data_IF_041354334368
#
_entry.id   IF_041354334368
#
_cell.length_a   1.000
_cell.length_b   1.000
_cell.length_c   1.000
_cell.angle_alpha   90.00
_cell.angle_beta   90.00
_cell.angle_gamma   90.00
#
_symmetry.space_group_name_H-M   'P 1'
#
loop_
_entity.id
_entity.type
_entity.pdbx_description
1 polymer ?
#
# COMPACT_ATOMS: atom_id res chain seq x y z
N UNK A 1 -13.82 -17.42 25.76
CA UNK A 1 -12.57 -16.42 25.28
C UNK A 1 -11.95 -17.40 24.60
N UNK A 2 -11.28 -16.91 23.38
CA UNK A 2 -10.48 -17.84 22.39
C UNK A 2 -9.05 -17.34 23.58
N UNK A 3 -8.10 -18.32 23.49
CA UNK A 3 -7.20 -19.07 24.72
C UNK A 3 -6.06 -17.58 24.19
N UNK A 4 -5.22 -16.96 25.14
CA UNK A 4 -4.15 -16.89 24.27
C UNK A 4 -2.99 -17.74 23.00
N UNK A 5 -3.36 -18.52 22.84
CA UNK A 5 -2.62 -20.08 22.18
C UNK A 5 -3.13 -19.78 20.59
N UNK A 6 -4.84 -19.35 20.65
CA UNK A 6 -5.19 -19.41 18.82
C UNK A 6 -5.46 -17.93 18.58
N UNK A 7 -3.92 -17.14 18.15
CA UNK A 7 -3.87 -16.15 18.21
C UNK A 7 -2.87 -15.90 16.30
N UNK A 8 -3.44 -15.59 15.56
CA UNK A 8 -3.29 -15.91 14.31
C UNK A 8 -1.92 -15.90 14.00
N UNK A 9 -1.61 -14.02 14.54
CA UNK A 9 0.02 -13.72 13.77
C UNK A 9 0.19 -12.52 15.09
N UNK A 10 0.34 -13.09 16.39
CA UNK A 10 0.57 -12.23 17.56
C UNK A 10 2.01 -11.09 17.06
N UNK A 11 1.96 -10.41 17.98
CA UNK A 11 3.34 -9.03 17.20
C UNK A 11 4.18 -9.70 18.22
N UNK A 12 3.88 -10.27 19.24
CA UNK A 12 5.01 -11.05 19.96
C UNK A 12 6.12 -12.32 19.52
N UNK A 13 5.10 -12.84 18.28
CA UNK A 13 5.49 -13.60 17.62
C UNK A 13 6.78 -13.29 16.20
N UNK A 14 6.05 -12.23 15.66
CA UNK A 14 7.00 -11.21 14.92
C UNK A 14 8.15 -11.06 15.75
N UNK A 15 9.56 -11.16 14.90
CA UNK A 15 10.68 -11.14 15.47
C UNK A 15 11.11 -10.05 15.54
N UNK A 16 11.25 -9.00 16.47
CA UNK A 16 11.95 -7.75 16.78
C UNK A 16 13.05 -7.68 15.93
N UNK A 17 13.92 -8.60 16.04
CA UNK A 17 15.37 -8.48 15.53
C UNK A 17 15.72 -9.30 14.24
N UNK A 18 14.13 -9.95 13.49
CA UNK A 18 14.18 -10.22 12.27
C UNK A 18 13.04 -9.41 11.93
N UNK A 19 13.04 -7.94 11.28
CA UNK A 19 12.24 -7.30 11.28
C UNK A 19 11.24 -7.38 9.88
N UNK A 20 11.58 -8.13 9.12
CA UNK A 20 10.79 -8.64 7.74
C UNK A 20 10.05 -9.77 7.71
N UNK A 21 8.60 -10.03 7.56
CA UNK A 21 8.32 -10.92 8.31
C UNK A 21 7.47 -11.45 6.84
N UNK A 22 7.18 -12.61 5.96
CA UNK A 22 6.57 -13.34 5.12
C UNK A 22 5.64 -14.66 5.75
N UNK A 23 4.45 -14.38 5.33
CA UNK A 23 3.26 -15.36 5.57
C UNK A 23 3.36 -15.95 4.83
N UNK A 24 3.49 -17.33 4.63
CA UNK A 24 2.69 -18.56 3.24
C UNK A 24 1.99 -19.37 3.97
N UNK A 25 0.75 -19.01 2.86
CA UNK A 25 -0.46 -19.74 3.13
C UNK A 25 0.19 -21.36 3.07
N UNK A 26 -0.28 -22.51 3.61
CA UNK A 26 -0.15 -23.75 4.38
C UNK A 26 -0.96 -24.29 4.55
N UNK A 27 -2.48 -24.50 4.41
CA UNK A 27 -3.43 -25.24 4.15
C UNK A 27 -4.71 -25.00 5.19
N UNK A 28 -5.35 -25.03 4.98
CA UNK A 28 -7.27 -25.40 4.80
C UNK A 28 -7.00 -26.36 6.18
N UNK A 29 -7.46 -26.18 7.73
CA UNK A 29 -7.70 -26.96 8.89
C UNK A 29 -9.45 -28.15 8.34
N UNK A 30 -10.49 -26.88 8.04
CA UNK A 30 -11.74 -27.90 7.52
C UNK A 30 -11.48 -28.70 6.21
N UNK A 31 -11.30 -28.02 5.04
CA UNK A 31 -11.19 -29.10 3.82
C UNK A 31 -10.00 -30.05 3.98
N UNK A 32 -8.53 -29.79 4.73
CA UNK A 32 -7.78 -30.56 5.06
C UNK A 32 -6.34 -30.57 3.39
N UNK A 33 -6.80 -29.19 2.59
CA UNK A 33 -6.20 -28.74 1.98
C UNK A 33 -4.96 -28.47 2.21
N UNK A 34 -3.82 -28.04 1.48
CA UNK A 34 -2.67 -28.25 1.55
C UNK A 34 -1.78 -26.86 0.09
N UNK A 35 -1.16 -26.07 0.65
CA UNK A 35 -0.36 -25.91 -0.51
C UNK A 35 0.34 -26.07 -1.15
N UNK A 36 1.42 -27.63 -0.96
CA UNK A 36 2.41 -27.86 -1.32
C UNK A 36 2.20 -29.30 -0.81
N UNK A 37 2.56 -29.73 -1.77
CA UNK A 37 3.02 -31.28 -1.31
C UNK A 37 4.03 -31.79 -0.66
N UNK A 38 4.22 -33.04 0.05
CA UNK A 38 5.15 -33.32 0.87
C UNK A 38 6.69 -32.91 0.74
N UNK A 39 7.18 -32.89 -1.00
CA UNK A 39 8.04 -32.29 -1.24
C UNK A 39 8.65 -31.08 -0.84
N UNK A 40 7.26 -30.02 -1.53
CA UNK A 40 7.29 -28.60 -1.46
C UNK A 40 7.75 -28.45 -0.50
N UNK A 41 6.89 -28.90 1.30
CA UNK A 41 6.90 -28.38 2.35
C UNK A 41 8.68 -28.37 2.81
N UNK A 42 9.16 -29.45 2.49
CA UNK A 42 10.69 -29.53 2.72
C UNK A 42 11.14 -28.50 2.23
N UNK A 43 11.33 -27.99 0.72
CA UNK A 43 11.80 -27.13 -0.07
C UNK A 43 11.18 -25.38 0.49
N UNK A 44 9.95 -25.48 0.87
CA UNK A 44 9.79 -24.36 1.59
C UNK A 44 10.57 -24.16 3.05
N UNK A 45 10.88 -24.84 3.47
CA UNK A 45 11.61 -25.07 5.43
C UNK A 45 12.66 -24.66 4.99
N UNK A 46 13.47 -25.43 4.29
CA UNK A 46 14.72 -25.31 3.99
C UNK A 46 15.36 -23.81 3.53
N UNK A 47 14.33 -23.57 2.61
CA UNK A 47 15.37 -22.27 1.42
C UNK A 47 15.76 -21.39 2.46
N UNK A 48 13.99 -20.57 3.53
CA UNK A 48 14.36 -19.65 3.91
C UNK A 48 15.90 -19.42 4.79
N UNK A 49 16.42 -20.43 5.22
CA UNK A 49 17.65 -20.91 5.65
C UNK A 49 19.29 -20.16 4.32
N UNK A 50 18.64 -20.67 3.48
CA UNK A 50 19.29 -20.17 2.23
C UNK A 50 19.45 -18.70 2.10
N UNK A 51 18.47 -18.14 1.86
CA UNK A 51 18.34 -17.01 1.86
C UNK A 51 18.46 -15.66 3.22
N UNK A 52 18.30 -16.39 4.25
CA UNK A 52 19.01 -16.05 5.57
C UNK A 52 19.21 -17.32 7.24
N UNK A 53 20.31 -17.33 7.14
CA UNK A 53 21.10 -17.88 8.17
C UNK A 53 20.35 -17.99 9.68
N UNK A 54 19.88 -16.62 9.32
CA UNK A 54 19.23 -16.26 10.79
C UNK A 54 17.69 -16.40 10.79
N UNK A 55 16.99 -16.71 10.10
CA UNK A 55 15.58 -16.76 10.05
C UNK A 55 15.18 -17.74 10.68
N UNK A 56 13.83 -17.53 11.12
CA UNK A 56 13.13 -18.12 11.96
C UNK A 56 11.37 -18.54 11.05
N UNK A 57 11.18 -19.70 11.20
CA UNK A 57 9.58 -19.79 11.21
C UNK A 57 8.78 -20.66 12.18
N UNK A 58 7.15 -19.94 12.44
CA UNK A 58 6.68 -20.02 13.46
C UNK A 58 4.90 -20.77 12.32
N UNK A 59 4.21 -21.37 12.88
CA UNK A 59 3.06 -21.67 12.60
C UNK A 59 1.79 -20.77 12.77
N UNK A 60 0.87 -19.99 12.20
CA UNK A 60 -0.22 -19.12 12.32
C UNK A 60 -1.07 -19.70 11.72
N UNK A 61 -2.25 -19.51 12.28
CA UNK A 61 -3.85 -19.87 11.70
C UNK A 61 -4.58 -18.74 11.56
N UNK A 62 -5.38 -18.43 10.62
CA UNK A 62 -6.65 -17.41 10.36
C UNK A 62 -7.47 -18.14 10.01
N UNK A 63 -9.16 -17.59 10.80
CA UNK A 63 -10.17 -18.59 10.87
C UNK A 63 -9.52 -19.76 10.47
N UNK A 64 -10.06 -20.91 9.75
CA UNK A 64 -9.75 -22.27 9.09
C UNK A 64 -8.35 -22.23 8.40
N UNK A 65 -7.84 -21.40 8.11
CA UNK A 65 -6.43 -21.20 7.13
C UNK A 65 -5.23 -21.60 8.10
N UNK A 66 -4.53 -22.32 7.71
CA UNK A 66 -3.48 -22.22 8.10
C UNK A 66 -2.25 -21.53 7.42
N UNK A 67 -1.11 -21.14 7.99
CA UNK A 67 0.51 -19.78 7.54
C UNK A 67 1.62 -20.65 8.13
N UNK A 68 2.18 -20.11 7.56
CA UNK A 68 3.52 -20.69 8.01
C UNK A 68 4.58 -18.65 7.61
N UNK A 69 4.45 -18.29 9.24
CA UNK A 69 5.35 -16.99 8.75
C UNK A 69 7.04 -17.45 9.00
N UNK A 70 7.50 -16.89 7.90
CA UNK A 70 9.33 -16.44 7.86
C UNK A 70 9.71 -15.14 8.54
N UNK A 71 10.46 -15.48 9.13
CA UNK A 71 11.46 -13.55 9.72
C UNK A 71 12.90 -13.17 9.42
N UNK A 72 12.76 -12.74 8.35
CA UNK A 72 14.25 -12.25 7.81
C UNK A 72 14.96 -10.94 8.72
N UNK A 73 16.26 -10.87 8.82
CA UNK A 73 17.47 -9.94 9.30
C UNK A 73 17.18 -8.71 8.23
N UNK A 74 17.02 -9.55 6.76
CA UNK A 74 17.34 -8.35 5.57
C UNK A 74 16.35 -8.84 4.96
N UNK A 75 15.93 -7.19 4.02
CA UNK A 75 14.60 -7.09 2.88
C UNK A 75 14.79 -8.38 1.91
N UNK A 76 16.20 -7.59 1.34
CA UNK A 76 16.26 -8.51 0.37
C UNK A 76 16.23 -10.10 0.44
N UNK A 77 16.31 -10.84 1.49
CA UNK A 77 16.03 -12.44 1.45
C UNK A 77 14.66 -12.32 1.66
N UNK A 78 14.25 -11.50 2.42
CA UNK A 78 12.56 -11.93 2.50
C UNK A 78 11.98 -11.43 1.38
N UNK A 79 12.29 -10.64 0.47
CA UNK A 79 11.63 -10.51 -0.90
C UNK A 79 12.21 -11.27 -2.00
N UNK A 80 13.35 -12.08 -1.46
CA UNK A 80 13.66 -13.32 -2.82
C UNK A 80 12.45 -14.41 -2.35
N UNK A 81 12.75 -14.77 -1.00
CA UNK A 81 11.86 -15.84 -0.46
C UNK A 81 10.58 -16.29 -0.18
N UNK A 82 9.90 -14.15 -0.38
CA UNK A 82 8.39 -14.21 -1.06
C UNK A 82 8.37 -14.04 -2.25
N UNK A 83 9.60 -14.11 -3.36
CA UNK A 83 8.79 -13.62 -4.59
C UNK A 83 8.87 -15.08 -5.27
N UNK A 84 9.72 -16.04 -4.84
CA UNK A 84 10.12 -18.11 -4.89
C UNK A 84 8.48 -18.24 -4.19
N UNK A 85 8.38 -18.17 -3.13
CA UNK A 85 7.23 -18.58 -2.67
C UNK A 85 5.94 -18.16 -2.80
N UNK A 86 6.05 -17.20 -3.29
CA UNK A 86 4.56 -16.56 -3.34
C UNK A 86 3.88 -15.92 -1.95
N UNK A 87 4.54 -15.70 -1.48
CA UNK A 87 4.22 -14.90 0.28
C UNK A 87 3.95 -13.36 0.22
N UNK A 88 3.65 -13.42 1.60
CA UNK A 88 2.78 -12.09 1.68
C UNK A 88 3.80 -11.46 3.16
N UNK A 89 4.22 -10.34 2.97
CA UNK A 89 4.64 -9.35 3.32
C UNK A 89 3.62 -9.06 4.94
N UNK A 90 4.17 -9.16 6.29
CA UNK A 90 2.90 -9.16 7.11
C UNK A 90 4.03 -7.83 7.43
N UNK A 91 3.10 -6.71 7.51
CA UNK A 91 3.16 -5.30 8.49
C UNK A 91 2.83 -5.74 10.14
N UNK A 92 3.99 -5.45 10.70
CA UNK A 92 3.39 -5.66 12.45
C UNK A 92 2.25 -4.26 12.39
N UNK A 93 1.38 -3.28 11.83
CA UNK A 93 0.47 -2.28 11.54
C UNK A 93 -0.94 -3.22 11.32
N UNK A 94 -0.69 -3.96 10.60
CA UNK A 94 -1.53 -5.11 9.97
C UNK A 94 -2.32 -6.02 11.18
N UNK A 95 -0.93 -6.24 12.41
CA UNK A 95 -1.49 -6.83 13.41
C UNK A 95 -2.53 -6.30 14.68
N UNK A 96 -3.73 -6.70 14.94
CA UNK A 96 -4.16 -5.55 16.07
C UNK A 96 -3.78 -6.47 17.31
N UNK A 97 -4.06 -5.64 18.14
CA UNK A 97 -3.71 -5.66 19.40
C UNK A 97 -3.81 -7.09 20.20
N UNK A 98 -4.89 -7.78 19.50
CA UNK A 98 -5.19 -9.15 19.98
C UNK A 98 -4.20 -10.33 19.12
N UNK A 99 -3.29 -9.86 18.31
CA UNK A 99 -2.78 -10.67 17.50
C UNK A 99 -3.29 -11.11 16.20
N UNK A 100 -4.74 -10.72 16.40
CA UNK A 100 -5.29 -11.27 14.98
C UNK A 100 -4.93 -9.82 13.29
N UNK A 101 -4.41 -10.85 12.48
CA UNK A 101 -3.76 -10.72 11.38
C UNK A 101 -5.25 -10.01 10.27
N UNK A 102 -5.24 -8.98 10.28
CA UNK A 102 -6.12 -8.41 8.79
C UNK A 102 -5.70 -8.05 7.99
N UNK A 103 -5.46 -9.04 6.66
CA UNK A 103 -4.38 -8.87 5.48
C UNK A 103 -5.20 -7.44 5.18
N UNK A 104 -4.51 -6.15 4.96
CA UNK A 104 -5.32 -5.29 3.61
C UNK A 104 -5.84 -5.76 2.79
N UNK A 105 -7.05 -6.31 2.70
CA UNK A 105 -7.43 -6.68 1.70
C UNK A 105 -7.99 -5.15 0.54
N UNK A 106 -7.08 -4.88 -0.21
CA UNK A 106 -7.57 -4.98 -1.80
C UNK A 106 -8.66 -4.88 -2.32
N UNK A 107 -9.54 -3.44 -1.60
CA UNK A 107 -10.52 -2.85 -2.38
C UNK A 107 -9.89 -1.72 -3.15
N UNK A 108 -9.16 -1.47 -3.11
CA UNK A 108 -8.05 -0.08 -4.17
C UNK A 108 -6.99 -0.92 -4.67
N UNK A 109 -6.37 0.40 -5.46
CA UNK A 109 -5.51 0.35 -6.09
C UNK A 109 -4.24 1.02 -4.48
N UNK A 110 -3.85 -0.15 -4.10
CA UNK A 110 -2.63 -0.15 -3.18
C UNK A 110 -1.42 -0.81 -3.39
N UNK A 111 -0.99 -0.73 -4.95
CA UNK A 111 0.51 -1.53 -5.46
C UNK A 111 0.90 -0.77 -6.33
N UNK A 112 1.70 -0.04 -6.40
CA UNK A 112 2.37 0.53 -8.07
C UNK A 112 3.59 -0.08 -7.93
N UNK A 113 5.01 0.57 -9.14
CA UNK A 113 5.86 0.21 -9.66
C UNK A 113 6.12 1.67 -10.29
N UNK A 114 7.56 1.93 -10.64
CA UNK A 114 8.19 3.33 -10.92
C UNK A 114 9.57 2.81 -11.27
N UNK A 115 9.53 2.27 -12.78
CA UNK A 115 10.50 1.98 -12.92
C UNK A 115 11.61 2.77 -14.15
N UNK A 116 11.17 3.93 -13.77
CA UNK A 116 12.05 5.14 -14.77
C UNK A 116 12.91 5.85 -14.05
N UNK A 117 13.70 6.50 -15.01
CA UNK A 117 14.62 7.65 -14.11
C UNK A 117 14.03 8.96 -13.66
N UNK A 118 15.08 9.24 -12.84
CA UNK A 118 14.84 10.66 -12.02
C UNK A 118 14.84 12.22 -13.21
N UNK A 119 15.70 11.68 -14.53
CA UNK A 119 15.62 13.04 -15.26
C UNK A 119 14.50 12.66 -16.38
N UNK A 120 13.99 11.30 -16.42
CA UNK A 120 12.55 11.26 -17.36
C UNK A 120 10.81 11.86 -16.59
N UNK A 121 11.29 11.93 -15.36
CA UNK A 121 10.17 12.23 -14.40
C UNK A 121 10.71 14.13 -14.39
N UNK A 122 11.28 14.46 -14.18
CA UNK A 122 11.81 16.15 -14.28
C UNK A 122 11.40 16.82 -15.45
N UNK A 123 12.20 15.93 -16.68
CA UNK A 123 11.74 16.63 -17.92
C UNK A 123 10.44 16.82 -18.49
N UNK A 124 9.51 15.74 -18.51
CA UNK A 124 8.25 15.38 -18.29
C UNK A 124 7.43 16.40 -17.67
N UNK A 125 7.59 16.60 -16.35
CA UNK A 125 6.94 17.59 -15.04
C UNK A 125 7.14 18.93 -15.37
N UNK A 126 8.51 18.96 -16.23
CA UNK A 126 9.03 20.29 -15.92
C UNK A 126 9.77 20.43 -14.29
N UNK A 127 10.10 19.75 -13.47
CA UNK A 127 10.30 19.99 -12.22
C UNK A 127 11.71 20.19 -12.36
N UNK A 128 11.39 22.05 -11.45
CA UNK A 128 13.21 22.32 -11.24
C UNK A 128 13.63 22.66 -10.40
N UNK A 129 13.11 22.07 -9.16
CA UNK A 129 13.68 21.63 -7.93
C UNK A 129 13.95 19.71 -7.83
N UNK A 130 14.73 19.44 -7.09
CA UNK A 130 14.92 17.97 -7.16
C UNK A 130 15.48 17.89 -5.88
N UNK A 131 14.83 17.26 -4.86
CA UNK A 131 15.19 16.92 -3.53
C UNK A 131 15.73 15.40 -2.99
N UNK A 132 15.65 14.37 -4.07
CA UNK A 132 15.52 13.24 -4.00
C UNK A 132 16.87 12.79 -3.72
N UNK A 133 18.11 13.16 -4.38
CA UNK A 133 19.03 12.66 -4.01
C UNK A 133 19.75 11.44 -4.85
N UNK A 134 19.92 10.60 -5.13
CA UNK A 134 19.93 8.83 -5.77
C UNK A 134 18.59 8.41 -5.69
N UNK A 135 17.97 8.36 -6.77
CA UNK A 135 17.01 7.49 -6.54
C UNK A 135 17.18 6.52 -6.64
N UNK A 136 17.36 5.86 -6.34
CA UNK A 136 17.63 3.77 -6.63
C UNK A 136 16.47 3.32 -7.22
N UNK A 137 16.36 2.32 -8.13
CA UNK A 137 15.27 1.51 -8.80
C UNK A 137 14.25 0.62 -7.25
N UNK A 138 13.57 1.30 -6.67
CA UNK A 138 12.48 1.02 -6.26
C UNK A 138 11.35 0.30 -6.61
N UNK A 139 11.20 -0.76 -6.85
CA UNK A 139 10.16 -1.86 -8.11
C UNK A 139 8.77 -1.54 -7.20
N UNK A 140 8.44 -1.35 -5.92
CA UNK A 140 7.36 -1.55 -5.69
C UNK A 140 6.85 -0.18 -4.44
N UNK A 141 6.11 0.13 -4.67
CA UNK A 141 5.40 1.12 -3.74
C UNK A 141 4.40 0.39 -2.77
N UNK A 142 4.23 0.57 -1.67
CA UNK A 142 3.04 0.07 -1.28
C UNK A 142 2.62 1.24 -0.23
N UNK A 143 1.77 0.99 0.43
CA UNK A 143 0.71 2.04 1.36
C UNK A 143 1.78 2.37 2.62
N UNK A 144 1.72 3.52 2.75
CA UNK A 144 2.67 4.18 4.03
C UNK A 144 3.91 4.16 3.85
N UNK A 145 4.57 3.86 2.69
CA UNK A 145 6.13 3.89 2.50
C UNK A 145 6.12 5.86 1.81
N UNK A 146 7.47 5.68 1.45
CA UNK A 146 7.39 7.43 1.02
C UNK A 146 7.97 6.78 -0.34
N UNK A 147 7.49 7.67 -1.72
CA UNK A 147 7.41 7.23 -2.81
C UNK A 147 7.75 8.87 -3.42
N UNK A 148 8.74 9.14 -4.58
CA UNK A 148 8.46 10.37 -5.59
C UNK A 148 7.40 10.50 -6.32
N UNK A 149 7.08 11.93 -5.60
CA UNK A 149 6.18 12.66 -6.47
C UNK A 149 6.69 13.82 -7.09
N UNK A 150 5.96 14.34 -8.06
CA UNK A 150 6.28 15.66 -8.04
C UNK A 150 5.00 16.48 -7.62
N UNK A 151 5.63 17.75 -6.54
CA UNK A 151 4.79 18.38 -6.55
C UNK A 151 4.76 19.84 -6.31
N UNK A 152 3.66 20.58 -6.17
CA UNK A 152 3.54 22.03 -5.87
C UNK A 152 4.29 22.59 -4.60
N UNK A 153 5.07 23.49 -5.04
CA UNK A 153 5.68 24.40 -3.62
C UNK A 153 5.89 26.06 -4.03
N UNK A 154 6.06 26.92 -3.24
CA UNK A 154 6.10 28.22 -3.68
C UNK A 154 7.47 28.49 -4.48
N UNK A 155 8.58 27.15 -4.12
CA UNK A 155 9.49 27.80 -5.11
C UNK A 155 9.36 27.21 -6.07
N UNK A 156 8.33 26.79 -6.93
CA UNK A 156 8.44 26.02 -8.10
C UNK A 156 8.24 24.34 -7.75
N UNK A 157 8.08 23.83 -8.99
CA UNK A 157 8.21 22.12 -8.88
C UNK A 157 8.91 21.54 -8.48
N UNK A 158 8.65 20.66 -7.48
CA UNK A 158 10.12 19.77 -6.79
C UNK A 158 9.55 18.57 -6.76
N UNK A 159 11.07 17.59 -7.54
CA UNK A 159 10.79 15.97 -7.09
C UNK A 159 11.34 15.82 -5.81
N UNK A 160 10.22 14.92 -4.94
CA UNK A 160 10.56 14.47 -3.61
C UNK A 160 10.21 13.52 -3.27
N UNK A 161 10.60 12.71 -2.19
CA UNK A 161 10.17 11.68 -1.64
C UNK A 161 8.84 12.23 -0.47
N UNK A 162 7.93 11.60 -0.65
CA UNK A 162 6.68 11.79 0.02
C UNK A 162 6.22 10.81 0.75
N UNK A 163 5.34 10.84 2.02
CA UNK A 163 4.85 9.44 2.59
C UNK A 163 3.57 9.20 1.91
N UNK A 164 3.85 7.57 1.19
CA UNK A 164 1.86 7.50 0.41
C UNK A 164 0.96 7.18 1.81
N UNK A 165 -0.09 8.53 2.16
CA UNK A 165 -1.43 7.76 2.83
C UNK A 165 -1.62 9.30 3.14
N UNK A 166 -2.52 9.95 2.66
CA UNK A 166 -3.15 11.60 3.00
C UNK A 166 -3.58 11.20 4.75
N UNK A 167 -4.08 12.66 5.07
CA UNK A 167 -4.48 11.98 6.68
C UNK A 167 -5.90 11.73 6.39
N UNK A 168 -6.30 10.85 7.25
CA UNK A 168 -7.57 10.17 7.50
C UNK A 168 -9.02 11.10 7.58
N UNK A 169 -10.14 11.05 7.44
CA UNK A 169 -10.86 12.20 7.68
C UNK A 169 -11.11 11.72 8.96
N UNK A 170 -11.32 13.50 10.37
CA UNK A 170 -11.67 13.64 11.72
C UNK A 170 -12.72 12.88 11.86
N UNK A 171 -13.99 12.48 10.82
CA UNK A 171 -14.55 11.65 12.00
C UNK A 171 -14.23 10.32 11.79
N UNK A 172 -13.39 9.59 11.12
CA UNK A 172 -12.60 8.51 11.00
C UNK A 172 -12.07 8.13 12.25
N UNK A 173 -11.09 9.20 12.57
CA UNK A 173 -10.44 8.96 14.14
C UNK A 173 -11.37 9.13 15.38
N UNK A 174 -11.90 10.09 15.07
CA UNK A 174 -12.65 10.03 16.32
C UNK A 174 -13.67 8.76 16.66
N UNK A 175 -14.24 7.79 15.54
CA UNK A 175 -14.76 6.92 15.51
C UNK A 175 -13.70 5.55 16.13
N UNK A 176 -12.90 5.34 15.44
CA UNK A 176 -11.17 5.11 15.98
C UNK A 176 -11.09 4.63 17.25
N UNK A 177 -10.74 5.98 17.76
CA UNK A 177 -10.74 6.72 19.37
C UNK A 177 -11.88 5.88 20.15
N UNK A 178 -12.76 6.31 19.69
CA UNK A 178 -14.05 5.78 20.54
C UNK A 178 -14.25 4.22 20.73
N UNK A 179 -14.05 3.39 19.70
CA UNK A 179 -14.02 2.29 19.29
C UNK A 179 -12.62 1.50 20.46
N UNK A 180 -11.87 2.51 20.33
CA UNK A 180 -10.74 1.94 20.96
C UNK A 180 -10.74 2.28 22.34
N UNK A 181 -11.14 3.50 23.04
CA UNK A 181 -11.75 3.79 24.46
C UNK A 181 -12.85 2.82 25.27
N UNK A 182 -13.64 2.56 24.32
CA UNK A 182 -15.20 1.94 24.93
C UNK A 182 -13.94 0.47 25.50
N UNK A 183 -13.28 0.01 24.16
CA UNK A 183 -12.62 -1.51 24.64
C UNK A 183 -11.63 -1.22 25.97
N UNK A 184 -11.46 0.03 26.44
CA UNK A 184 -10.51 0.17 27.45
C UNK A 184 -10.97 0.24 28.38
N UNK A 185 -12.38 1.01 28.52
CA UNK A 185 -13.22 1.14 29.85
C UNK A 185 -13.91 -0.46 30.29
N UNK A 186 -14.41 -1.31 28.90
CA UNK A 186 -14.90 -2.58 29.65
C UNK A 186 -13.73 -3.14 30.18
N UNK A 187 -12.19 -3.26 30.27
CA UNK A 187 -11.10 -3.68 31.05
C UNK A 187 -11.15 -2.55 32.53
N UNK A 188 -11.52 -1.96 33.04
CA UNK A 188 -11.80 -1.31 33.92
C UNK A 188 -10.68 -0.20 33.72
N UNK A 189 -9.98 -0.10 32.66
CA UNK A 189 -9.02 0.93 32.77
C UNK A 189 -9.83 2.43 32.60
N UNK A 190 -9.39 3.62 33.13
CA UNK A 190 -9.62 5.29 33.28
C UNK A 190 -8.96 5.56 31.67
N UNK A 191 -9.60 6.34 31.07
CA UNK A 191 -9.37 6.96 29.84
C UNK A 191 -9.71 8.41 30.04
N UNK A 192 -8.32 9.15 29.41
CA UNK A 192 -8.28 10.50 28.80
C UNK A 192 -8.71 10.22 27.61
N UNK A 193 -9.70 10.44 26.88
CA UNK A 193 -10.51 10.62 25.68
C UNK A 193 -9.46 11.17 24.39
N UNK A 194 -9.46 12.77 25.25
CA UNK A 194 -9.02 13.83 24.30
C UNK A 194 -7.20 13.64 23.94
N UNK A 195 -6.53 12.96 25.09
CA UNK A 195 -4.92 12.30 24.96
C UNK A 195 -5.40 11.03 23.66
N UNK A 196 -6.18 10.50 24.27
CA UNK A 196 -6.19 9.06 23.40
C UNK A 196 -6.69 9.37 21.75
N UNK A 197 -6.84 10.68 21.53
CA UNK A 197 -7.92 11.18 20.40
C UNK A 197 -6.74 11.96 19.83
N UNK A 198 -5.84 12.35 19.98
CA UNK A 198 -4.68 12.88 19.75
C UNK A 198 -3.29 11.78 19.70
N UNK A 199 -3.50 10.61 19.91
CA UNK A 199 -2.41 9.67 19.74
C UNK A 199 -3.03 8.28 19.31
N UNK A 200 -4.54 8.66 18.25
CA UNK A 200 -5.22 7.67 17.87
C UNK A 200 -4.35 7.47 16.47
N UNK A 201 -4.29 6.41 15.77
CA UNK A 201 -2.87 5.68 14.50
C UNK A 201 -3.55 6.18 13.69
N UNK A 202 -3.20 6.96 12.59
CA UNK A 202 -3.66 7.04 11.62
C UNK A 202 -2.73 6.10 10.42
N UNK A 203 -3.50 5.15 9.47
CA UNK A 203 -2.91 4.14 8.51
C UNK A 203 -3.16 5.25 7.29
N UNK A 204 -3.51 6.32 7.25
CA UNK A 204 -3.86 7.14 5.96
C UNK A 204 -4.58 6.86 5.09
N UNK A 205 -4.96 7.33 4.15
CA UNK A 205 -5.76 7.33 2.65
C UNK A 205 -4.91 7.37 1.64
N UNK A 206 -4.95 6.32 0.69
CA UNK A 206 -3.67 6.21 -0.18
C UNK A 206 -4.93 7.12 -1.48
N UNK A 207 -5.91 6.53 -1.11
CA UNK A 207 -7.05 6.96 -2.57
C UNK A 207 -7.99 8.00 -2.38
N UNK A 208 -8.41 8.96 -3.35
CA UNK A 208 -9.29 9.39 -2.97
C UNK A 208 -10.20 9.38 -4.10
N UNK A 209 -11.74 8.84 -3.94
CA UNK A 209 -12.54 9.14 -4.90
C UNK A 209 -13.53 9.98 -4.48
N UNK A 210 -14.14 10.33 -3.83
CA UNK A 210 -14.97 11.43 -3.23
C UNK A 210 -14.54 12.76 -3.18
N UNK A 211 -14.04 13.69 -4.28
CA UNK A 211 -13.13 14.96 -3.91
C UNK A 211 -14.20 16.39 -3.24
N UNK A 212 -15.71 15.63 -3.39
CA UNK A 212 -16.56 16.46 -3.02
C UNK A 212 -16.91 17.00 -1.36
N UNK A 213 -16.46 15.86 -0.98
CA UNK A 213 -16.41 15.62 0.47
C UNK A 213 -15.57 16.32 1.45
N UNK A 214 -16.73 17.43 2.21
CA UNK A 214 -15.94 17.71 3.29
C UNK A 214 -14.78 17.91 3.70
N UNK A 215 -14.17 16.78 3.87
CA UNK A 215 -12.37 16.36 3.90
C UNK A 215 -11.14 16.83 2.97
N UNK A 216 -12.43 16.65 1.42
CA UNK A 216 -11.03 16.92 0.74
C UNK A 216 -10.71 18.23 -0.05
N UNK A 217 -12.15 19.39 0.03
CA UNK A 217 -12.13 19.98 0.04
C UNK A 217 -11.15 21.35 0.09
N UNK A 218 -10.23 21.54 1.40
CA UNK A 218 -9.30 21.92 1.99
C UNK A 218 -8.19 21.72 1.27
N UNK A 219 -7.51 20.84 0.39
CA UNK A 219 -6.56 20.44 -0.26
C UNK A 219 -7.02 20.46 -1.75
N UNK A 220 -8.00 21.28 -2.19
CA UNK A 220 -8.24 20.96 -3.77
C UNK A 220 -7.66 22.50 -4.30
N UNK A 221 -6.72 22.84 -3.70
CA UNK A 221 -6.20 24.16 -4.32
C UNK A 221 -4.52 23.89 -5.08
N UNK A 222 -3.95 24.85 -5.79
CA UNK A 222 -3.05 24.25 -6.56
C UNK A 222 -1.76 23.81 -5.88
N UNK A 223 -1.61 24.52 -4.94
CA UNK A 223 -0.57 24.46 -3.87
C UNK A 223 -0.46 22.96 -3.25
N UNK A 224 -1.55 21.82 -3.22
CA UNK A 224 -1.75 21.23 -2.58
C UNK A 224 -1.67 19.98 -3.85
N UNK A 225 -0.87 20.16 -5.52
CA UNK A 225 -1.34 19.45 -6.57
C UNK A 225 -0.05 18.73 -6.34
N UNK A 226 0.37 17.25 -6.84
CA UNK A 226 1.11 16.56 -7.33
C UNK A 226 0.65 15.72 -8.81
N UNK A 227 2.18 15.38 -9.26
CA UNK A 227 1.36 13.76 -10.16
C UNK A 227 2.43 12.78 -9.27
N UNK A 228 1.89 11.80 -9.06
CA UNK A 228 2.87 10.63 -8.84
C UNK A 228 3.47 9.20 -10.22
N UNK A 229 4.80 9.40 -10.39
CA UNK A 229 5.35 8.65 -11.43
C UNK A 229 4.67 7.22 -10.65
N UNK A 230 4.24 6.65 -11.83
CA UNK A 230 4.27 5.21 -12.11
C UNK A 230 4.49 4.64 -13.81
N UNK A 231 4.92 3.15 -14.01
CA UNK A 231 5.06 2.44 -14.90
C UNK A 231 4.42 1.27 -15.13
N UNK A 232 4.01 0.96 -13.81
CA UNK A 232 2.79 -0.03 -14.03
C UNK A 232 2.13 -0.46 -12.57
N UNK A 233 0.86 -0.15 -12.20
CA UNK A 233 0.00 -0.67 -11.45
C UNK A 233 -0.65 -2.05 -11.19
N UNK A 234 -1.11 -2.09 -9.89
CA UNK A 234 -1.81 -3.27 -10.17
C UNK A 234 -2.93 -3.15 -8.96
N UNK A 235 -4.24 -4.15 -9.38
CA UNK A 235 -5.22 -3.86 -8.81
C UNK A 235 -5.33 -5.61 -7.88
N UNK A 236 -6.25 -5.52 -7.33
CA UNK A 236 -6.60 -7.20 -6.87
C UNK A 236 -7.50 -8.01 -7.97
N UNK A 237 -7.41 -9.13 -8.33
CA UNK A 237 -8.03 -9.78 -9.25
C UNK A 237 -8.50 -11.04 -8.24
N UNK A 238 -10.03 -10.77 -7.38
CA UNK A 238 -10.01 -12.39 -6.83
C UNK A 238 -10.75 -13.04 -7.63
N UNK A 239 -11.08 -13.26 -9.01
CA UNK A 239 -11.37 -14.40 -10.00
C UNK A 239 -10.27 -15.04 -10.21
N UNK A 240 -8.97 -15.29 -10.04
CA UNK A 240 -8.09 -15.53 -10.33
C UNK A 240 -7.32 -15.94 -8.65
N UNK A 241 -8.05 -16.00 -7.92
CA UNK A 241 -7.66 -16.75 -6.30
C UNK A 241 -7.72 -18.06 -6.64
N UNK A 242 -6.49 -18.79 -6.51
CA UNK A 242 -6.35 -19.99 -5.98
C UNK A 242 -7.16 -20.38 -4.83
N UNK A 243 -7.53 -21.80 -4.71
CA UNK A 243 -8.42 -22.17 -3.67
C UNK A 243 -7.23 -22.18 -2.15
N UNK A 244 -7.91 -21.57 -1.34
CA UNK A 244 -6.84 -21.42 -0.09
C UNK A 244 -6.18 -20.55 -0.43
N UNK A 245 -5.85 -19.98 -1.50
CA UNK A 245 -4.38 -19.08 -1.91
C UNK A 245 -4.93 -17.62 -1.27
N UNK A 246 -4.18 -16.80 -1.76
CA UNK A 246 -4.43 -15.14 -1.90
C UNK A 246 -4.83 -15.21 -3.35
N UNK A 247 -5.51 -13.45 -3.22
CA UNK A 247 -5.91 -12.80 -4.43
C UNK A 247 -4.64 -12.36 -4.84
N UNK A 248 -4.40 -13.01 -6.23
CA UNK A 248 -3.42 -12.49 -6.73
C UNK A 248 -3.42 -10.92 -7.17
N UNK A 249 -2.30 -10.15 -7.89
CA UNK A 249 -2.37 -8.76 -8.40
C UNK A 249 -2.54 -9.22 -9.95
N UNK A 250 -3.36 -8.51 -10.54
CA UNK A 250 -3.12 -8.34 -11.84
C UNK A 250 -2.50 -6.75 -12.33
N UNK A 251 -1.34 -7.23 -13.08
CA UNK A 251 -0.71 -5.48 -13.26
C UNK A 251 -1.13 -5.04 -14.78
N UNK A 252 -1.28 -4.05 -14.51
CA UNK A 252 -1.47 -2.78 -15.66
C UNK A 252 -0.35 -1.70 -16.07
N UNK A 253 -0.49 -1.37 -17.24
CA UNK A 253 0.42 -0.46 -17.76
C UNK A 253 0.09 -0.31 -19.07
N UNK A 254 0.61 1.14 -19.84
CA UNK A 254 -0.05 2.07 -21.08
C UNK A 254 0.50 0.27 -22.12
N UNK A 255 1.45 0.21 -22.35
CA UNK A 255 2.10 -1.27 -23.10
C UNK A 255 3.23 -2.01 -22.61
N UNK A 256 3.84 -3.25 -23.24
CA UNK A 256 4.61 -3.91 -22.88
C UNK A 256 6.09 -3.46 -22.26
N UNK A 257 6.10 -1.84 -22.99
CA UNK A 257 7.64 -1.35 -22.48
C UNK A 257 7.62 -0.39 -21.18
N UNK A 258 6.22 -1.02 -20.66
CA UNK A 258 6.44 0.00 -19.68
C UNK A 258 6.57 1.46 -19.44
N UNK A 259 6.02 2.41 -20.17
CA UNK A 259 6.41 3.72 -20.23
C UNK A 259 6.27 4.77 -19.21
N UNK A 260 6.67 5.67 -19.31
CA UNK A 260 6.47 6.52 -17.81
C UNK A 260 5.07 6.83 -17.59
N UNK A 261 4.25 7.15 -16.94
CA UNK A 261 2.73 7.84 -17.03
C UNK A 261 2.72 8.55 -15.47
N UNK A 262 1.64 9.08 -14.88
CA UNK A 262 1.33 9.42 -13.89
C UNK A 262 0.02 9.91 -13.23
N UNK A 263 0.13 8.99 -11.66
CA UNK A 263 -1.72 9.92 -11.47
C UNK A 263 -2.03 11.30 -10.89
N UNK A 264 -3.06 11.55 -10.90
CA UNK A 264 -3.63 12.34 -10.65
C UNK A 264 -3.28 12.78 -9.11
N UNK A 265 -2.49 13.45 -8.46
CA UNK A 265 -2.00 13.26 -7.00
C UNK A 265 -2.33 14.68 -6.20
N UNK A 266 -2.58 14.24 -4.74
CA UNK A 266 -3.04 15.45 -3.55
C UNK A 266 -1.61 15.50 -2.80
N UNK A 267 -1.29 16.70 -2.24
CA UNK A 267 -0.18 16.11 -1.17
C UNK A 267 -0.50 17.10 -0.34
N UNK A 268 0.05 16.69 0.94
CA UNK A 268 -0.29 17.74 2.49
C UNK A 268 1.12 18.40 3.06
N UNK A 269 1.60 19.40 3.17
CA UNK A 269 2.96 19.26 3.58
C UNK A 269 2.59 19.41 5.38
N UNK A 270 3.81 18.91 6.14
CA UNK A 270 3.93 19.06 7.59
C UNK A 270 2.68 18.62 8.60
N UNK A 271 2.33 17.27 8.03
CA UNK A 271 0.98 16.68 8.78
C UNK A 271 1.51 15.81 9.94
N UNK A 272 0.87 16.71 11.19
CA UNK A 272 1.72 15.84 12.54
C UNK A 272 0.24 15.49 12.64
N UNK A 273 0.99 13.40 13.26
CA UNK A 273 0.21 12.67 13.44
C UNK A 273 0.57 11.48 13.80
N UNK A 274 -0.06 10.66 14.40
CA UNK A 274 0.53 9.17 14.78
C UNK A 274 0.43 8.30 13.73
N UNK A 275 1.13 7.85 12.84
CA UNK A 275 1.29 7.09 11.54
C UNK A 275 1.07 5.63 12.03
N UNK A 276 2.36 5.47 12.64
CA UNK A 276 2.97 4.07 13.90
C UNK A 276 2.89 3.99 14.71
N UNK A 277 1.79 3.01 16.05
CA UNK A 277 2.34 3.53 17.18
C UNK A 277 3.54 3.52 17.60
N UNK A 278 4.61 2.86 17.17
CA UNK A 278 6.10 2.72 17.97
C UNK A 278 6.72 3.92 17.59
N UNK A 279 6.50 4.32 16.35
CA UNK A 279 6.88 5.99 16.08
C UNK A 279 5.99 7.27 16.73
N UNK A 280 4.96 6.85 17.40
CA UNK A 280 4.64 8.26 18.04
C UNK A 280 4.06 9.34 17.62
N UNK A 281 3.70 10.88 18.05
CA UNK A 281 3.58 11.77 16.67
C UNK A 281 4.39 12.33 16.41
N UNK A 282 4.46 12.24 14.86
CA UNK A 282 5.16 12.40 13.90
C UNK A 282 4.85 13.83 13.02
N UNK A 283 5.67 14.21 12.51
CA UNK A 283 4.86 15.56 11.00
C UNK A 283 6.15 14.83 10.17
N UNK A 284 5.04 14.58 9.38
CA UNK A 284 5.05 13.97 7.77
C UNK A 284 4.70 14.84 7.06
N UNK A 285 5.50 15.08 5.68
CA UNK A 285 4.14 15.38 4.25
C UNK A 285 4.02 13.91 3.54
N UNK A 286 2.42 14.09 3.25
CA UNK A 286 2.00 12.93 2.74
C UNK A 286 1.37 13.37 1.73
N UNK A 287 1.07 12.06 0.87
CA UNK A 287 0.27 12.23 -0.39
C UNK A 287 -0.56 10.72 -0.71
N UNK A 288 -1.41 11.31 -1.57
CA UNK A 288 -2.28 10.30 -2.04
C UNK A 288 -2.58 10.77 -3.68
N UNK A 289 -3.26 9.68 -4.49
CA UNK A 289 -4.17 9.95 -5.84
C UNK A 289 -5.58 9.74 -5.87
N UNK A 290 -5.64 10.65 -6.62
CA UNK A 290 -7.13 10.11 -7.21
C UNK A 290 -7.40 9.19 -7.72
N UNK A 291 -8.71 8.47 -7.37
CA UNK A 291 -8.86 7.15 -8.06
C UNK A 291 -10.58 7.84 -9.00
N UNK A 292 -10.75 7.14 -10.46
CA UNK A 292 -12.11 7.09 -10.98
C UNK A 292 -12.93 5.67 -10.88
N UNK A 293 -14.00 5.87 -11.77
CA UNK A 293 -14.74 4.52 -12.21
C UNK A 293 -13.68 3.67 -12.80
N UNK A 294 -13.79 2.75 -12.74
CA UNK A 294 -12.93 1.58 -13.81
C UNK A 294 -13.38 1.71 -15.35
N UNK A 295 -12.83 1.57 -16.22
CA UNK A 295 -12.79 1.52 -17.63
C UNK A 295 -13.07 -0.11 -17.89
N UNK A 296 -12.94 -0.44 -19.34
CA UNK A 296 -13.50 -1.43 -19.95
C UNK A 296 -12.07 -2.47 -19.84
N UNK A 297 -11.01 -2.27 -19.17
CA UNK A 297 -9.76 -3.27 -19.25
C UNK A 297 -9.39 -3.71 -17.92
N UNK A 298 -9.82 -2.34 -16.68
CA UNK A 298 -9.75 -2.80 -15.48
C UNK A 298 -10.96 -3.10 -14.62
N UNK A 299 -12.24 -2.79 -15.28
CA UNK A 299 -14.07 -3.21 -14.30
C UNK A 299 -13.66 -5.05 -14.71
N UNK A 300 -13.25 -5.62 -15.55
CA UNK A 300 -13.53 -7.30 -15.15
C UNK A 300 -12.35 -8.03 -13.82
N UNK A 301 -11.38 -7.14 -13.82
CA UNK A 301 -10.46 -7.57 -12.79
C UNK A 301 -11.38 -6.64 -11.54
N UNK A 302 -11.15 -5.76 -11.47
CA UNK A 302 -11.61 -5.07 -10.29
C UNK A 302 -12.83 -3.79 -10.49
N UNK A 303 -14.09 -3.96 -10.42
CA UNK A 303 -15.59 -3.17 -10.58
C UNK A 303 -15.40 -2.12 -9.80
N UNK A 304 -14.44 -1.95 -8.57
CA UNK A 304 -14.60 -0.98 -7.65
C UNK A 304 -13.98 0.63 -8.34
N UNK A 305 -13.20 0.34 -8.70
CA UNK A 305 -12.00 1.59 -9.28
C UNK A 305 -10.63 1.23 -10.16
N UNK A 306 -10.42 2.08 -10.88
CA UNK A 306 -8.61 2.98 -11.20
C UNK A 306 -8.56 4.06 -10.75
N UNK A 307 -7.05 4.12 -10.77
CA UNK A 307 -6.26 5.53 -10.66
C UNK A 307 -6.90 6.48 -11.86
N UNK A 308 -6.58 7.74 -11.24
CA UNK A 308 -7.05 8.66 -12.36
C UNK A 308 -5.58 9.26 -12.75
N UNK A 309 -5.02 8.50 -14.22
CA UNK A 309 -4.22 8.77 -14.77
C UNK A 309 -3.84 10.23 -15.90
N UNK A 310 -3.01 10.55 -15.76
CA UNK A 310 -2.61 11.62 -16.96
C UNK A 310 -1.54 11.44 -17.79
N UNK A 311 -1.90 11.22 -19.32
CA UNK A 311 -0.99 10.66 -20.44
C UNK A 311 -0.16 11.64 -21.22
N UNK A 312 -0.14 12.92 -20.73
CA UNK A 312 0.30 13.93 -22.29
C UNK A 312 0.75 15.01 -20.83
N UNK A 313 1.77 15.44 -21.76
CA UNK A 313 2.35 16.70 -20.87
C UNK A 313 1.64 17.90 -20.77
N UNK A 314 0.16 17.96 -21.92
CA UNK A 314 -0.97 19.02 -21.35
C UNK A 314 -1.97 18.80 -20.00
N UNK A 315 -1.98 17.55 -20.09
CA UNK A 315 -2.88 16.96 -18.75
C UNK A 315 -2.24 16.80 -17.31
N UNK A 316 -0.94 16.57 -17.48
CA UNK A 316 0.23 17.07 -16.53
C UNK A 316 -0.14 18.22 -16.26
N UNK A 317 0.16 19.59 -17.01
CA UNK A 317 0.38 20.86 -16.78
C UNK A 317 -1.05 21.32 -16.37
N UNK A 318 -2.52 20.95 -16.51
CA UNK A 318 -3.57 21.29 -16.50
C UNK A 318 -3.74 21.16 -14.89
N UNK A 319 -3.18 19.45 -14.50
CA UNK A 319 -3.44 18.91 -13.72
C UNK A 319 -2.87 20.42 -12.36
N UNK A 320 -1.17 20.31 -12.74
CA UNK A 320 -0.29 21.05 -11.71
C UNK A 320 -0.84 22.72 -11.86
N UNK A 321 -2.00 23.25 -12.73
CA UNK A 321 -1.47 24.70 -12.56
C UNK A 321 -3.61 25.31 -13.12
N UNK A 322 -4.59 24.24 -13.48
CA UNK A 322 -5.54 24.75 -13.71
C UNK A 322 -6.18 25.14 -12.18
N UNK A 323 -7.32 25.83 -12.23
CA UNK A 323 -8.15 25.95 -11.28
C UNK A 323 -8.66 24.89 -10.97
N UNK A 324 -8.99 24.65 -10.00
CA UNK A 324 -10.16 22.81 -9.49
C UNK A 324 -11.13 22.43 -10.46
N UNK A 325 -12.09 23.61 -10.69
CA UNK A 325 -13.12 23.60 -11.50
C UNK A 325 -13.03 22.90 -12.74
N UNK A 326 -11.63 22.89 -13.74
CA UNK A 326 -11.22 22.32 -14.77
C UNK A 326 -10.26 21.36 -14.58
N UNK A 327 -9.51 21.50 -13.58
CA UNK A 327 -8.51 20.18 -13.12
C UNK A 327 -9.01 18.52 -12.69
N UNK A 328 -10.79 19.41 -11.99
CA UNK A 328 -11.16 17.65 -11.83
C UNK A 328 -11.75 17.21 -12.25
N UNK A 329 -11.60 17.63 -14.13
CA UNK A 329 -12.13 16.92 -14.92
C UNK A 329 -11.26 15.65 -15.43
N UNK A 330 -10.05 16.11 -15.11
CA UNK A 330 -9.27 14.87 -15.13
C UNK A 330 -9.36 13.91 -14.20
N UNK A 331 -10.28 14.00 -13.52
CA UNK A 331 -10.15 12.09 -12.43
C UNK A 331 -11.57 11.77 -13.56
N UNK A 332 -11.19 10.82 -14.60
CA UNK A 332 -11.74 10.71 -15.48
C UNK A 332 -11.24 9.19 -15.60
N UNK A 333 -11.96 7.88 -15.82
CA UNK A 333 -11.71 6.53 -16.92
C UNK A 333 -10.71 6.96 -17.59
N UNK A 334 -9.53 6.26 -17.58
CA UNK A 334 -8.78 6.13 -19.09
C UNK A 334 -8.81 5.42 -20.26
N UNK A 335 -8.99 5.95 -21.39
CA UNK A 335 -9.24 5.21 -22.67
C UNK A 335 -8.64 3.69 -22.67
N UNK A 336 -9.93 2.79 -22.90
CA UNK A 336 -9.48 1.13 -22.96
C UNK A 336 -8.64 0.86 -23.72
N UNK A 337 -8.40 1.78 -25.19
CA UNK A 337 -6.91 1.61 -25.95
C UNK A 337 -5.68 2.20 -25.32
N UNK A 338 -5.49 2.61 -23.98
CA UNK A 338 -4.32 3.71 -23.29
C UNK A 338 -3.89 2.67 -22.56
N UNK A 339 -4.22 0.94 -21.91
CA UNK A 339 -4.07 0.59 -20.96
C UNK A 339 -4.28 -1.14 -21.44
N UNK A 340 -3.17 -1.93 -21.32
CA UNK A 340 -2.98 -3.28 -21.40
C UNK A 340 -3.05 -3.96 -19.66
N UNK A 341 -3.59 -5.18 -20.31
CA UNK A 341 -3.66 -5.83 -18.71
C UNK A 341 -2.14 -6.90 -18.84
N UNK A 342 -0.95 -6.87 -18.32
CA UNK A 342 0.17 -7.49 -18.10
C UNK A 342 0.05 -8.88 -18.27
N UNK A 343 0.51 -9.92 -19.17
CA UNK A 343 0.77 -11.21 -18.51
C UNK A 343 1.91 -11.34 -17.75
N UNK A 344 1.02 -12.75 -16.80
CA UNK A 344 1.56 -13.20 -15.68
C UNK A 344 2.66 -13.33 -15.16
N UNK A 345 3.77 -12.75 -14.26
CA UNK A 345 5.05 -12.91 -14.16
C UNK A 345 5.66 -14.23 -14.09
N UNK A 346 6.26 -14.79 -15.17
CA UNK A 346 6.70 -16.19 -14.53
C UNK A 346 7.60 -16.02 -13.51
N UNK A 347 6.88 -17.17 -13.13
CA UNK A 347 7.56 -17.75 -11.98
C UNK A 347 9.10 -18.33 -12.25
N UNK A 348 9.75 -17.29 -11.55
CA UNK A 348 11.63 -17.97 -12.20
C UNK A 348 11.78 -19.38 -11.21
N UNK A 349 11.75 -20.62 -12.01
CA UNK A 349 11.82 -21.83 -11.15
C UNK A 349 13.18 -21.94 -10.44
#
# INVERSE_FOLDING_TARGET
MASRRDNPIARWRLDAHLPHHVALWWGNYHSGDHAYDVRGRGEVLISALAYDPASRSYPASVEWDQYLVFCFATREAACRFRDRWRGQFIDTDEVDRKGAWTPREGNVCNLYRMLSNQDAIRSITRAMIDSTGNMEPITEFWPDYRAPIVRNTPAGRELAYVRWGLPSSSQAIYQAATKRADGLRKKGKEVDFQQLLKMEPDGGTTNVRNVESKHWKRWQGVEFRCVVPFTSFAEPDPANKPEGGRTPNAWFAADPSHPLMFFAGIWVPQWESVRKVKEGLTVNDLFGFLTTEPNGVVEPIHQKAMPAILTNSDEIEAWLTAPWEQARKLQRPLRDDQLILLAPEAVAA
#
